data_IF_671004328356
#
_entry.id   IF_671004328356
#
_cell.length_a   1.000
_cell.length_b   1.000
_cell.length_c   1.000
_cell.angle_alpha   90.00
_cell.angle_beta   90.00
_cell.angle_gamma   90.00
#
_symmetry.space_group_name_H-M   'P 1'
#
loop_
_entity.id
_entity.type
_entity.pdbx_description
1 polymer ?
#
# COMPACT_ATOMS: atom_id res chain seq x y z
N UNK A 1 0.59 13.97 -20.34
CA UNK A 1 1.48 13.98 -20.24
C UNK A 1 1.68 13.45 -18.02
N UNK A 2 1.48 12.37 -17.93
CA UNK A 2 2.10 12.46 -16.24
C UNK A 2 2.82 11.35 -16.30
N UNK A 3 3.75 11.77 -16.36
CA UNK A 3 5.45 11.29 -16.30
C UNK A 3 5.46 10.44 -14.64
N UNK A 4 5.69 9.15 -15.10
CA UNK A 4 5.88 7.94 -13.80
C UNK A 4 6.61 8.99 -12.93
N UNK A 5 7.73 9.34 -13.54
CA UNK A 5 8.56 10.90 -12.07
C UNK A 5 8.49 11.56 -11.75
N UNK A 6 7.34 12.51 -11.95
CA UNK A 6 6.66 13.60 -12.00
C UNK A 6 5.30 12.91 -10.40
N UNK A 7 5.01 11.85 -10.91
CA UNK A 7 4.09 11.22 -10.24
C UNK A 7 4.77 10.75 -8.57
N UNK A 8 6.17 10.47 -9.07
CA UNK A 8 7.13 9.57 -7.82
C UNK A 8 7.69 10.92 -7.17
N UNK A 9 7.70 11.88 -7.59
CA UNK A 9 8.20 13.35 -6.80
C UNK A 9 7.49 13.82 -5.69
N UNK A 10 5.99 13.96 -6.50
CA UNK A 10 5.05 14.32 -5.41
C UNK A 10 4.45 13.34 -4.72
N UNK A 11 4.55 12.00 -4.51
CA UNK A 11 4.02 11.08 -3.49
C UNK A 11 4.61 11.45 -1.97
N UNK A 12 4.05 11.93 -1.11
CA UNK A 12 4.07 11.82 -0.17
C UNK A 12 3.99 10.53 0.72
N UNK A 13 5.58 9.88 1.04
CA UNK A 13 6.28 9.05 1.27
C UNK A 13 5.64 8.96 3.31
N UNK A 14 5.50 9.99 3.45
CA UNK A 14 4.91 9.52 5.14
C UNK A 14 3.40 9.26 4.88
N UNK A 15 2.69 9.53 4.06
CA UNK A 15 0.97 8.81 4.00
C UNK A 15 1.10 7.06 3.49
N UNK A 16 2.41 6.64 3.08
CA UNK A 16 2.62 5.39 2.77
C UNK A 16 3.51 4.67 3.28
N UNK A 17 3.94 4.94 4.45
CA UNK A 17 5.10 4.35 5.14
C UNK A 17 4.74 5.26 7.30
N UNK A 18 3.83 4.69 7.72
CA UNK A 18 3.43 3.45 7.91
C UNK A 18 1.96 3.55 7.21
N UNK A 19 1.53 2.74 6.21
CA UNK A 19 0.23 2.76 6.10
C UNK A 19 -1.01 3.22 6.81
N UNK A 20 -1.23 4.52 6.77
CA UNK A 20 -3.08 5.49 7.35
C UNK A 20 -4.17 4.26 6.50
N UNK A 21 -4.33 3.21 6.96
CA UNK A 21 -5.46 1.96 6.70
C UNK A 21 -6.73 2.33 7.97
N UNK A 22 -7.80 2.52 7.98
CA UNK A 22 -8.49 2.11 8.46
C UNK A 22 -9.45 0.53 8.98
N UNK A 23 -9.62 0.55 9.71
CA UNK A 23 -9.64 -1.30 10.22
C UNK A 23 -10.85 -1.84 9.17
N UNK A 24 -12.17 -0.56 8.83
CA UNK A 24 -12.95 -1.36 7.97
C UNK A 24 -12.37 -1.11 5.82
N UNK A 25 -11.15 -0.43 5.78
CA UNK A 25 -10.79 -1.14 4.96
C UNK A 25 -10.35 -1.67 4.78
N UNK A 26 -9.36 -2.09 5.50
CA UNK A 26 -8.84 -3.59 5.74
C UNK A 26 -9.07 -4.50 5.80
N UNK A 27 -10.70 -4.82 6.70
CA UNK A 27 -11.65 -5.50 6.38
C UNK A 27 -12.22 -5.88 5.26
N UNK A 28 -12.45 -4.94 4.26
CA UNK A 28 -12.98 -5.23 3.20
C UNK A 28 -11.98 -5.35 2.15
N UNK A 29 -10.59 -5.53 2.23
CA UNK A 29 -9.77 -6.06 1.23
C UNK A 29 -9.45 -7.50 1.60
N UNK A 30 -9.28 -7.47 3.43
CA UNK A 30 -9.60 -9.28 3.37
C UNK A 30 -10.54 -9.71 2.88
N UNK A 31 -11.37 -9.59 2.95
CA UNK A 31 -13.05 -9.70 2.70
C UNK A 31 -13.39 -9.98 1.33
N UNK A 32 -12.86 -9.41 -0.12
CA UNK A 32 -12.65 -9.63 -1.85
C UNK A 32 -11.79 -10.85 -1.37
N UNK A 33 -12.78 -12.10 -1.83
CA UNK A 33 -13.06 -13.13 -2.29
C UNK A 33 -11.95 -13.61 -3.29
N UNK A 34 -10.38 -13.01 -3.54
CA UNK A 34 -9.44 -13.08 -4.30
C UNK A 34 -8.66 -13.81 -3.56
N UNK A 35 -8.18 -15.21 -3.46
CA UNK A 35 -7.56 -15.79 -2.63
C UNK A 35 -6.36 -15.60 -3.62
N UNK A 36 -5.43 -14.55 -3.38
CA UNK A 36 -4.38 -13.93 -3.82
C UNK A 36 -3.36 -15.16 -3.85
N UNK A 37 -2.73 -15.34 -4.70
CA UNK A 37 -2.18 -17.12 -5.53
C UNK A 37 -1.04 -17.37 -4.46
N UNK A 38 -0.54 -16.81 -3.47
CA UNK A 38 0.87 -17.02 -2.82
C UNK A 38 0.56 -16.04 -0.85
N UNK A 39 -0.06 -16.94 0.21
CA UNK A 39 -0.50 -17.00 1.56
C UNK A 39 1.31 -16.00 1.72
N UNK A 40 2.49 -16.68 1.31
CA UNK A 40 4.05 -16.30 2.12
C UNK A 40 4.37 -15.23 2.11
N UNK A 41 4.01 -13.92 1.10
CA UNK A 41 4.71 -12.81 0.59
C UNK A 41 3.74 -11.91 0.37
N UNK A 42 2.46 -11.82 0.61
CA UNK A 42 1.01 -10.43 0.41
C UNK A 42 0.24 -10.11 1.23
N UNK A 43 1.30 -9.68 2.40
CA UNK A 43 0.42 -9.03 3.63
C UNK A 43 0.93 -7.39 3.26
N UNK A 44 2.08 -7.30 4.01
CA UNK A 44 2.61 -6.28 3.68
C UNK A 44 2.55 -5.35 2.56
N UNK A 45 3.07 -5.68 1.66
CA UNK A 45 3.13 -5.27 0.08
C UNK A 45 1.18 -5.03 -0.25
N UNK A 46 0.57 -5.51 -0.24
CA UNK A 46 -1.03 -5.56 0.03
C UNK A 46 -1.07 -4.16 0.72
N UNK A 47 -1.12 -3.57 1.97
CA UNK A 47 -1.48 -2.53 2.31
C UNK A 47 -0.68 -1.66 1.71
N UNK A 48 0.48 -1.45 1.64
CA UNK A 48 1.14 -0.48 0.72
C UNK A 48 0.70 -0.52 -0.53
N UNK A 49 0.54 -1.41 -1.46
CA UNK A 49 -0.08 -1.16 -2.35
C UNK A 49 -1.12 -0.08 -3.00
N UNK A 50 -2.51 -0.16 -1.22
CA UNK A 50 -3.36 0.72 -1.49
C UNK A 50 -3.27 1.93 -0.57
N UNK A 51 -2.61 1.97 0.01
CA UNK A 51 -2.14 3.44 0.60
C UNK A 51 -1.41 4.37 -0.65
N UNK A 52 -0.69 3.78 -1.58
CA UNK A 52 -0.27 4.36 -3.06
C UNK A 52 -1.36 4.72 -3.62
N UNK A 53 -1.94 3.66 -3.70
CA UNK A 53 -3.06 3.93 -4.98
C UNK A 53 -4.21 5.02 -4.23
N UNK A 54 -4.43 5.10 -2.91
CA UNK A 54 -5.20 6.58 -2.16
C UNK A 54 -4.07 7.91 -2.53
N UNK A 55 -2.49 7.71 -2.30
CA UNK A 55 -1.64 8.79 -2.11
C UNK A 55 -2.40 8.88 -4.23
N UNK A 56 -1.80 8.34 -4.82
CA UNK A 56 -2.02 9.06 -6.41
C UNK A 56 -3.29 9.03 -6.86
N UNK A 57 -4.42 8.86 -6.12
CA UNK A 57 -5.69 8.96 -6.79
C UNK A 57 -6.03 10.57 -5.35
N UNK A 58 -5.37 10.80 -4.32
CA UNK A 58 -5.11 12.05 -3.98
C UNK A 58 -4.33 13.18 -4.85
N UNK A 59 -3.36 12.99 -5.76
CA UNK A 59 -2.58 13.02 -7.06
C UNK A 59 -3.63 13.93 -8.34
N UNK A 60 -4.80 12.95 -8.39
CA UNK A 60 -5.71 12.90 -9.47
C UNK A 60 -5.10 11.88 -10.33
N UNK A 61 -4.26 11.19 -9.99
CA UNK A 61 -3.79 10.04 -10.69
C UNK A 61 -4.76 8.81 -10.44
N UNK A 62 -5.46 8.01 -11.37
CA UNK A 62 -6.36 7.36 -11.14
C UNK A 62 -5.92 5.72 -12.37
N UNK A 63 -4.81 6.23 -13.24
CA UNK A 63 -4.47 5.32 -14.01
C UNK A 63 -4.12 3.81 -13.40
N UNK A 64 -4.52 2.33 -13.34
CA UNK A 64 -4.46 1.01 -12.97
C UNK A 64 -2.79 1.17 -12.69
N UNK A 65 -2.38 1.24 -14.20
CA UNK A 65 -1.15 0.81 -14.94
C UNK A 65 -0.07 1.30 -14.36
N UNK A 66 -0.35 3.20 -14.07
CA UNK A 66 0.76 3.84 -13.51
C UNK A 66 1.00 3.71 -11.56
N UNK A 67 -0.04 3.62 -11.49
CA UNK A 67 0.07 2.80 -9.87
C UNK A 67 0.74 1.97 -9.40
N UNK A 68 0.46 0.71 -10.28
CA UNK A 68 1.29 -0.43 -10.31
C UNK A 68 2.49 -0.20 -10.64
N UNK A 69 2.97 0.60 -11.47
CA UNK A 69 5.04 1.00 -11.64
C UNK A 69 5.00 2.03 -10.30
N UNK A 70 4.76 2.81 -10.02
CA UNK A 70 4.66 3.72 -8.92
C UNK A 70 4.82 2.82 -7.71
N UNK A 71 4.14 1.99 -7.73
CA UNK A 71 3.90 0.92 -6.18
C UNK A 71 5.02 0.05 -6.44
N UNK A 72 5.16 -0.44 -7.27
CA UNK A 72 6.68 -1.36 -7.70
C UNK A 72 8.16 -0.70 -7.64
N UNK A 73 8.09 0.73 -7.74
CA UNK A 73 9.24 1.31 -7.68
C UNK A 73 9.66 1.50 -6.12
N UNK A 74 8.32 2.19 -5.78
CA UNK A 74 8.15 2.73 -4.20
C UNK A 74 8.55 0.97 -3.55
N UNK A 75 8.17 0.14 -3.24
CA UNK A 75 8.58 -0.99 -2.90
C UNK A 75 10.33 -1.67 -3.44
N UNK A 76 10.65 -1.17 -4.56
CA UNK A 76 11.86 -1.70 -4.36
C UNK A 76 13.09 -0.63 -3.46
N UNK A 77 12.39 0.73 -3.84
CA UNK A 77 13.66 1.72 -3.09
C UNK A 77 12.84 2.14 -1.91
N UNK A 78 11.99 0.86 -1.37
CA UNK A 78 11.73 1.11 0.18
C UNK A 78 12.74 0.69 1.16
N UNK A 79 13.11 1.14 2.41
CA UNK A 79 14.29 0.32 3.60
C UNK A 79 13.96 -0.45 4.15
N UNK A 80 14.91 -1.89 4.51
CA UNK A 80 14.26 -2.27 5.50
C UNK A 80 12.92 -2.00 6.45
N UNK A 81 13.66 -0.49 7.04
CA UNK A 81 12.95 -0.07 8.54
C UNK A 81 11.13 -0.14 7.53
N UNK A 82 11.01 0.61 6.59
CA UNK A 82 9.86 0.78 6.23
C UNK A 82 8.90 -0.28 5.96
N UNK A 83 9.77 -1.24 5.14
CA UNK A 83 9.29 -2.96 5.05
C UNK A 83 8.66 -3.47 6.77
N UNK A 84 9.56 -3.21 7.34
CA UNK A 84 9.27 -3.64 8.95
C UNK A 84 8.11 -2.77 9.84
N UNK A 85 7.98 -1.65 9.39
CA UNK A 85 6.99 -0.96 10.04
C UNK A 85 5.59 -1.18 9.13
N UNK A 86 5.67 -1.23 7.75
CA UNK A 86 4.50 -1.72 7.21
C UNK A 86 3.94 -3.18 7.68
N UNK A 87 4.80 -4.27 8.32
CA UNK A 87 4.23 -5.63 8.51
C UNK A 87 4.12 -5.23 10.12
N UNK A 88 4.48 -4.15 10.85
CA UNK A 88 4.09 -4.47 12.35
C UNK A 88 2.59 -3.63 12.53
N UNK A 89 2.57 -2.76 11.40
CA UNK A 89 1.03 -2.24 11.65
C UNK A 89 0.05 -3.05 10.98
N UNK A 90 0.00 -3.98 10.18
CA UNK A 90 -0.38 -5.21 9.82
C UNK A 90 -1.05 -6.20 10.91
N UNK A 91 0.30 -6.40 12.12
CA UNK A 91 -0.02 -6.95 13.11
C UNK A 91 -0.96 -6.41 14.17
N UNK A 92 -0.84 -5.32 14.55
CA UNK A 92 -1.45 -4.22 15.30
C UNK A 92 -3.06 -4.49 14.34
N UNK A 93 -3.54 -4.05 13.39
CA UNK A 93 -4.94 -4.16 12.55
C UNK A 93 -5.14 -5.58 12.52
N UNK A 94 -4.81 -6.33 12.41
CA UNK A 94 -5.10 -7.75 12.55
C UNK A 94 -5.36 -8.12 14.36
N UNK A 95 -4.41 -7.73 15.37
CA UNK A 95 -5.20 -8.29 16.40
C UNK A 95 -6.12 -7.48 16.93
N UNK A 96 -6.80 -5.83 16.30
CA UNK A 96 -7.42 -5.06 16.57
C UNK A 96 -9.15 -5.99 16.29
N UNK A 97 -8.57 -6.59 15.16
CA UNK A 97 -10.04 -7.51 14.26
C UNK A 97 -10.71 -8.20 15.59
N UNK A 98 -9.78 -8.94 16.07
CA UNK A 98 -9.77 -10.53 16.45
C UNK A 98 -9.94 -10.42 18.27
N UNK A 99 -10.05 -8.79 18.76
CA UNK A 99 -10.03 -8.60 20.05
C UNK A 99 -11.54 -8.13 20.38
#
# INVERSE_FOLDING_TARGET
MNNLNDLLANINRTLIFPPLLSIEEVTLLYNTKRPFRSHKNCHGYMLFRISVARECRRLDENNKTIIAEAASHLWKNSTRQEKRETFSQQFLLFSKRYS
#
